data_IF_012042068497
#
_entry.id   IF_012042068497
#
_cell.length_a   1.000
_cell.length_b   1.000
_cell.length_c   1.000
_cell.angle_alpha   90.00
_cell.angle_beta   90.00
_cell.angle_gamma   90.00
#
_symmetry.space_group_name_H-M   'P 1'
#
loop_
_entity.id
_entity.type
_entity.pdbx_description
1 polymer ?
#
# COMPACT_ATOMS: atom_id res chain seq x y z
N UNK A 1 3.54 11.62 -3.25
CA UNK A 1 4.78 10.72 -2.37
C UNK A 1 4.14 9.63 -2.61
N UNK A 2 4.52 8.27 -2.90
CA UNK A 2 4.59 7.13 -2.75
C UNK A 2 4.54 6.69 -1.21
N UNK A 3 3.79 5.89 -0.99
CA UNK A 3 3.38 5.15 0.11
C UNK A 3 3.51 3.48 -0.13
N UNK A 4 3.70 2.67 1.17
CA UNK A 4 3.76 1.54 0.91
C UNK A 4 2.93 1.01 1.97
N UNK A 5 1.94 0.07 1.93
CA UNK A 5 1.03 -0.13 3.33
C UNK A 5 1.35 -1.93 3.43
N UNK A 6 1.48 -1.74 4.01
CA UNK A 6 1.67 -3.43 4.56
C UNK A 6 0.83 -3.49 6.17
N UNK A 7 0.13 -4.86 5.97
CA UNK A 7 -1.31 -5.01 6.93
C UNK A 7 -1.10 -6.51 7.46
N UNK A 8 -1.19 -6.70 8.32
CA UNK A 8 -1.46 -8.48 9.13
C UNK A 8 -2.62 -8.23 10.03
N UNK A 9 -3.72 -8.82 9.54
CA UNK A 9 -5.14 -8.94 9.87
C UNK A 9 -5.43 -10.01 9.91
N UNK A 10 -5.66 -11.06 11.37
CA UNK A 10 -5.62 -12.43 11.05
C UNK A 10 -7.29 -12.54 11.37
N UNK A 11 -8.54 -11.55 11.15
CA UNK A 11 -10.10 -11.60 11.01
C UNK A 11 -10.21 -11.26 9.53
N UNK A 12 -10.30 -12.27 8.61
CA UNK A 12 -10.93 -12.56 7.68
C UNK A 12 -11.87 -11.02 6.73
N UNK A 13 -13.04 -10.63 7.91
CA UNK A 13 -14.10 -9.63 7.31
C UNK A 13 -13.31 -8.54 7.68
N UNK A 14 -12.37 -7.96 8.89
CA UNK A 14 -11.41 -6.94 8.68
C UNK A 14 -10.53 -7.01 7.91
N UNK A 15 -10.03 -7.85 8.00
CA UNK A 15 -8.76 -7.70 7.04
C UNK A 15 -9.24 -7.50 5.01
N UNK A 16 -10.19 -8.14 4.70
CA UNK A 16 -11.54 -7.94 3.42
C UNK A 16 -11.74 -6.02 3.00
N UNK A 17 -12.14 -5.61 4.63
CA UNK A 17 -12.90 -4.29 4.49
C UNK A 17 -11.56 -3.55 4.30
N UNK A 18 -10.40 -3.32 5.00
CA UNK A 18 -9.23 -2.55 4.76
C UNK A 18 -8.90 -2.77 3.50
N UNK A 19 -8.38 -4.28 3.15
CA UNK A 19 -8.04 -4.51 1.53
C UNK A 19 -9.13 -3.62 0.59
N UNK A 20 -10.53 -3.60 0.38
CA UNK A 20 -11.29 -2.91 -0.26
C UNK A 20 -11.28 -1.57 0.09
N UNK A 21 -11.27 -1.09 1.10
CA UNK A 21 -10.66 0.60 1.23
C UNK A 21 -9.34 1.05 0.94
N UNK A 22 -8.28 0.25 0.85
CA UNK A 22 -7.46 0.87 0.25
C UNK A 22 -7.09 1.04 -1.31
N UNK A 23 -8.15 0.02 -2.13
CA UNK A 23 -8.11 -0.04 -3.68
C UNK A 23 -8.78 0.99 -4.06
N UNK A 24 -9.34 1.90 -2.71
CA UNK A 24 -9.77 3.28 -3.61
C UNK A 24 -8.81 4.60 -3.71
N UNK A 25 -7.84 3.85 -2.71
CA UNK A 25 -6.29 4.75 -3.22
C UNK A 25 -5.15 4.33 -4.04
N UNK A 26 -4.89 2.89 -4.07
CA UNK A 26 -3.81 2.87 -5.03
C UNK A 26 -3.79 1.23 -5.03
N UNK A 27 -2.66 0.72 -5.64
CA UNK A 27 -2.84 -0.43 -6.12
C UNK A 27 -1.87 -2.09 -5.15
N UNK A 28 -3.19 -2.83 -5.61
CA UNK A 28 -2.09 -3.69 -4.77
C UNK A 28 -1.64 -4.82 -5.38
N UNK A 29 0.15 -4.72 -4.70
CA UNK A 29 1.49 -5.29 -5.33
C UNK A 29 1.57 -6.58 -4.56
N UNK A 30 0.76 -7.46 -3.41
CA UNK A 30 0.76 -8.35 -2.66
C UNK A 30 -0.60 -8.71 -2.12
N UNK A 31 -0.81 -9.51 -1.69
CA UNK A 31 -2.04 -10.04 -0.94
C UNK A 31 -2.03 -9.06 0.53
N UNK A 32 -1.15 -8.84 1.19
CA UNK A 32 -1.40 -7.71 2.39
C UNK A 32 -0.50 -6.52 2.22
N UNK A 33 -0.06 -6.05 0.79
CA UNK A 33 0.69 -5.07 0.40
C UNK A 33 0.03 -4.23 -0.42
N UNK A 34 0.01 -2.72 -0.36
CA UNK A 34 -0.55 -2.30 -1.76
C UNK A 34 0.81 -1.07 -1.55
N UNK A 35 0.51 -0.26 -2.65
CA UNK A 35 1.37 1.36 -2.71
C UNK A 35 0.37 1.99 -3.45
N UNK A 36 0.31 3.11 -3.19
CA UNK A 36 -0.21 4.21 -3.51
C UNK A 36 0.24 5.72 -3.64
N UNK A 37 0.17 6.15 -4.46
CA UNK A 37 0.38 8.05 -4.76
C UNK A 37 -0.55 8.52 -4.57
N UNK A 38 0.07 9.78 -3.30
CA UNK A 38 -1.39 10.52 -2.20
C UNK A 38 -0.34 11.58 -2.23
N UNK A 39 -0.82 12.82 -2.34
CA UNK A 39 -1.19 14.07 -1.65
C UNK A 39 -1.03 13.96 0.02
N UNK A 40 -0.86 14.60 0.74
CA UNK A 40 -0.91 14.66 2.27
C UNK A 40 -2.13 14.78 2.71
N UNK A 41 -3.63 15.44 2.15
CA UNK A 41 -4.40 15.18 1.93
C UNK A 41 -5.32 14.20 1.80
N UNK A 42 -4.85 13.46 0.93
CA UNK A 42 -5.08 11.70 0.37
C UNK A 42 -4.65 11.19 1.45
N UNK A 43 -3.64 11.18 1.72
CA UNK A 43 -2.95 10.10 2.68
C UNK A 43 -3.70 10.10 4.15
N UNK A 44 -3.75 11.49 4.39
CA UNK A 44 -4.82 11.79 6.00
C UNK A 44 -5.86 10.60 5.62
N UNK A 45 -7.15 10.77 4.83
CA UNK A 45 -8.11 10.78 4.58
C UNK A 45 -8.10 9.11 4.53
N UNK A 46 -6.77 8.26 3.66
CA UNK A 46 -6.62 6.76 4.00
C UNK A 46 -6.66 6.42 4.90
N UNK A 47 -5.54 7.13 5.78
CA UNK A 47 -4.88 6.50 6.88
C UNK A 47 -6.41 6.29 8.22
N UNK A 48 -7.30 7.34 8.31
CA UNK A 48 -8.32 7.78 9.16
C UNK A 48 -9.10 6.97 8.46
N UNK A 49 -9.68 6.32 7.36
CA UNK A 49 -10.65 5.37 6.60
C UNK A 49 -9.77 4.16 7.58
N UNK A 50 -8.42 4.06 6.79
CA UNK A 50 -8.02 2.45 7.39
C UNK A 50 -8.46 2.41 9.21
N UNK A 51 -7.86 2.95 9.77
CA UNK A 51 -8.11 3.26 11.35
C UNK A 51 -9.49 3.26 11.87
N UNK A 52 -10.39 3.11 10.82
CA UNK A 52 -11.84 3.08 11.45
C UNK A 52 -12.25 1.66 11.53
N UNK A 53 -11.18 0.70 10.56
CA UNK A 53 -11.80 -0.34 10.06
C UNK A 53 -11.18 -1.39 11.12
N UNK A 54 -9.45 -0.96 11.84
CA UNK A 54 -9.37 -2.10 12.17
C UNK A 54 -9.09 -2.15 13.61
N UNK A 55 -8.99 -3.28 14.34
CA UNK A 55 -8.87 -3.39 15.65
C UNK A 55 -7.36 -3.33 16.14
N UNK A 56 -7.10 -2.02 16.56
CA UNK A 56 -6.08 -1.38 17.10
C UNK A 56 -5.20 -2.79 18.32
N UNK A 57 -6.18 -3.79 18.83
CA UNK A 57 -5.64 -4.84 19.97
C UNK A 57 -4.78 -6.02 19.48
N UNK A 58 -5.36 -5.95 18.52
CA UNK A 58 -4.60 -7.22 17.31
C UNK A 58 -4.24 -6.91 15.78
N UNK A 59 -4.80 -6.03 15.04
CA UNK A 59 -4.25 -5.67 13.59
C UNK A 59 -3.30 -4.80 13.50
N UNK A 60 -2.45 -4.90 12.91
CA UNK A 60 -1.38 -4.19 12.57
C UNK A 60 -0.99 -3.42 10.83
N UNK A 61 -0.86 -2.46 10.58
CA UNK A 61 -1.13 -1.49 9.69
C UNK A 61 0.11 -0.87 9.43
N UNK A 62 0.84 -0.85 8.59
CA UNK A 62 2.34 -0.39 8.80
C UNK A 62 2.00 1.16 7.59
N UNK A 63 3.00 1.94 7.32
CA UNK A 63 2.49 2.87 6.33
C UNK A 63 4.23 3.76 5.88
N UNK A 64 4.54 3.13 5.02
CA UNK A 64 5.89 3.95 4.73
C UNK A 64 6.25 4.31 3.57
N UNK A 65 6.63 6.01 4.02
CA UNK A 65 6.92 7.00 2.78
C UNK A 65 8.18 6.54 1.55
N UNK A 66 8.11 5.97 0.55
CA UNK A 66 8.70 6.12 -0.61
C UNK A 66 8.99 6.79 -1.14
N UNK A 67 10.70 7.63 -0.81
CA UNK A 67 10.90 9.11 -1.75
C UNK A 67 10.66 8.14 -3.48
N UNK A 68 11.25 9.21 -4.43
CA UNK A 68 11.64 9.16 -5.67
C UNK A 68 12.78 8.49 -5.94
N UNK A 69 13.76 9.04 -5.56
CA UNK A 69 14.75 8.20 -5.95
C UNK A 69 14.90 6.61 -5.08
N UNK A 70 13.92 6.32 -3.92
CA UNK A 70 13.84 4.51 -3.62
C UNK A 70 12.98 4.03 -4.65
N UNK A 71 12.04 4.87 -5.42
CA UNK A 71 11.40 4.45 -6.08
C UNK A 71 12.13 3.66 -7.53
N UNK A 72 13.15 4.72 -7.89
CA UNK A 72 14.00 3.96 -8.80
C UNK A 72 14.91 2.51 -8.32
N UNK A 73 15.27 2.49 -7.32
CA UNK A 73 15.84 1.80 -6.70
C UNK A 73 15.45 0.26 -6.35
N UNK A 74 14.11 0.20 -6.96
CA UNK A 74 13.48 -1.17 -6.51
C UNK A 74 13.91 -1.98 -7.29
N UNK A 75 13.57 -3.46 -6.60
CA UNK A 75 14.11 -4.68 -7.70
C UNK A 75 13.01 -5.18 -7.06
N UNK A 76 12.62 -6.32 -8.05
CA UNK A 76 11.80 -7.23 -8.03
C UNK A 76 12.07 -8.47 -8.56
N UNK A 77 11.47 -9.60 -8.65
CA UNK A 77 11.44 -11.09 -9.05
C UNK A 77 9.90 -11.54 -8.99
N UNK A 78 9.76 -11.95 -10.69
CA UNK A 78 8.37 -12.53 -10.63
C UNK A 78 7.42 -11.51 -10.44
N UNK A 79 6.09 -12.30 -10.80
CA UNK A 79 4.68 -11.14 -10.60
C UNK A 79 4.33 -10.42 -11.64
N UNK A 80 3.68 -9.37 -11.65
CA UNK A 80 3.66 -8.24 -12.63
C UNK A 80 4.48 -7.17 -12.93
N UNK A 81 4.05 -6.60 -13.90
CA UNK A 81 4.87 -5.10 -14.19
C UNK A 81 5.18 -4.56 -12.57
N UNK A 82 6.40 -3.71 -12.54
CA UNK A 82 7.22 -3.07 -11.53
C UNK A 82 6.45 -1.77 -11.18
N UNK A 83 5.73 -1.16 -10.06
CA UNK A 83 5.12 -0.04 -9.40
C UNK A 83 5.51 0.62 -10.37
N UNK A 84 6.58 0.75 -10.91
CA UNK A 84 7.35 1.90 -11.98
C UNK A 84 6.54 2.30 -13.13
N UNK A 85 6.60 2.97 -13.69
CA UNK A 85 6.27 3.22 -15.11
C UNK A 85 7.26 2.32 -16.10
N UNK A 86 6.79 1.38 -17.22
CA UNK A 86 7.66 0.16 -17.90
C UNK A 86 8.83 1.06 -18.40
N UNK A 87 8.88 2.50 -18.80
CA UNK A 87 10.38 2.66 -19.42
C UNK A 87 11.22 3.17 -18.28
N UNK A 88 11.60 2.98 -16.92
CA UNK A 88 12.40 3.17 -16.15
C UNK A 88 12.89 1.35 -16.18
N UNK A 89 12.55 0.37 -16.85
CA UNK A 89 12.73 -0.94 -16.59
C UNK A 89 12.71 -1.27 -17.89
N UNK A 90 14.84 -1.28 -17.95
CA UNK A 90 15.17 -0.96 -19.53
C UNK A 90 16.20 -2.93 -18.29
N UNK A 91 15.33 -3.80 -18.95
CA UNK A 91 15.87 -5.27 -18.65
C UNK A 91 16.91 -5.96 -19.72
#
# INVERSE_FOLDING_TARGET
>A
MRYIICYDIADDGRRNRVANELKNFGHRSQESVFWADLDEDLRQRMWGAVGKLVDERVDKVHLFPMCEACQKKELQYGGEAPMEEPEFYVV
#
